data_IF_502012330113
#
_entry.id   IF_502012330113
#
_cell.length_a   1.000
_cell.length_b   1.000
_cell.length_c   1.000
_cell.angle_alpha   90.00
_cell.angle_beta   90.00
_cell.angle_gamma   90.00
#
_symmetry.space_group_name_H-M   'P 1'
#
loop_
_entity.id
_entity.type
_entity.pdbx_description
1 polymer ?
#
# COMPACT_ATOMS: atom_id res chain seq x y z
N UNK A 1 -0.69 -32.97 25.98
CA UNK A 1 -0.25 -31.60 24.99
C UNK A 1 -1.77 -31.52 23.92
N UNK A 2 -2.41 -30.62 24.71
CA UNK A 2 -3.78 -30.60 23.53
C UNK A 2 -3.38 -29.97 22.22
N UNK A 3 -4.26 -30.63 20.60
CA UNK A 3 -4.41 -30.24 19.78
C UNK A 3 -4.57 -29.25 19.74
N UNK A 4 -5.22 -28.31 20.79
CA UNK A 4 -5.69 -26.88 20.50
C UNK A 4 -4.44 -25.75 20.35
N UNK A 5 -3.22 -25.97 20.92
CA UNK A 5 -2.10 -25.19 20.98
C UNK A 5 -2.01 -25.46 19.62
N UNK A 6 -1.77 -26.05 18.37
CA UNK A 6 -1.23 -25.87 17.22
C UNK A 6 -2.11 -25.34 16.21
N UNK A 7 -3.51 -24.30 16.70
CA UNK A 7 -4.17 -23.94 15.93
C UNK A 7 -4.22 -22.47 16.09
N UNK A 8 -3.33 -22.35 17.42
CA UNK A 8 -3.24 -20.83 17.76
C UNK A 8 -2.51 -20.01 16.75
N UNK A 9 -1.18 -20.74 16.80
CA UNK A 9 0.28 -20.43 16.31
C UNK A 9 0.72 -20.39 14.92
N UNK A 10 -0.62 -21.26 13.85
CA UNK A 10 -0.90 -20.37 12.81
C UNK A 10 -1.45 -19.30 12.20
N UNK A 11 -1.97 -18.65 13.04
CA UNK A 11 -2.46 -17.44 12.13
C UNK A 11 -1.75 -15.97 12.89
N UNK A 12 -1.25 -16.26 13.93
CA UNK A 12 -0.15 -15.10 14.34
C UNK A 12 0.83 -14.75 13.58
N UNK A 13 1.99 -15.25 12.91
CA UNK A 13 3.10 -14.94 11.98
C UNK A 13 2.94 -14.51 10.90
N UNK A 14 2.18 -13.49 10.95
CA UNK A 14 2.46 -12.58 9.56
C UNK A 14 3.52 -12.03 9.77
N UNK A 15 3.86 -11.90 8.56
CA UNK A 15 5.78 -11.73 7.80
C UNK A 15 5.55 -10.09 8.15
N UNK A 16 6.82 -9.41 9.13
CA UNK A 16 7.03 -7.80 8.71
C UNK A 16 6.92 -7.09 7.63
N UNK A 17 6.81 -8.04 6.20
CA UNK A 17 6.59 -7.54 5.29
C UNK A 17 5.12 -7.79 4.64
N UNK A 18 4.47 -8.97 5.45
CA UNK A 18 2.70 -8.95 5.02
C UNK A 18 2.23 -7.88 5.93
N UNK A 19 2.77 -7.41 6.94
CA UNK A 19 1.84 -6.21 7.68
C UNK A 19 2.24 -4.93 6.76
N UNK A 20 3.30 -4.55 6.35
CA UNK A 20 3.56 -3.18 5.85
C UNK A 20 2.93 -3.39 4.31
N UNK A 21 2.55 -4.24 3.70
CA UNK A 21 2.03 -4.29 2.33
C UNK A 21 0.27 -4.31 2.59
N UNK A 22 0.39 -4.73 3.90
CA UNK A 22 -1.50 -5.20 4.52
C UNK A 22 -1.58 -3.65 4.94
N UNK A 23 -1.00 -2.69 5.40
CA UNK A 23 -1.20 -1.39 5.68
C UNK A 23 -1.16 -0.14 4.65
N UNK A 24 -0.23 -0.58 3.82
CA UNK A 24 -0.23 -0.05 2.53
C UNK A 24 -1.35 -0.07 1.83
N UNK A 25 -1.97 -0.96 1.72
CA UNK A 25 -3.00 -1.45 0.62
C UNK A 25 -4.46 -0.72 1.32
N UNK A 26 -4.16 -0.92 2.92
CA UNK A 26 -5.44 -0.23 3.92
C UNK A 26 -5.68 1.08 3.48
N UNK A 27 -4.09 1.90 2.80
CA UNK A 27 -3.98 3.69 2.86
C UNK A 27 -4.20 3.76 1.29
N UNK A 28 -4.31 2.85 0.74
CA UNK A 28 -4.84 3.14 -0.85
C UNK A 28 -5.89 3.00 -0.78
N UNK A 29 -6.78 1.94 0.07
CA UNK A 29 -8.45 1.92 -0.20
C UNK A 29 -8.71 3.05 0.36
N UNK A 30 -8.29 3.84 1.87
CA UNK A 30 -8.80 4.74 2.06
C UNK A 30 -8.68 5.71 1.27
N UNK A 31 -8.05 5.80 0.30
CA UNK A 31 -7.58 7.09 -0.62
C UNK A 31 -8.28 7.01 -1.58
N UNK A 32 -8.20 5.72 -2.29
CA UNK A 32 -9.56 5.59 -3.41
C UNK A 32 -11.18 5.62 -2.84
N UNK A 33 -11.35 5.31 -1.94
CA UNK A 33 -12.40 5.63 -1.21
C UNK A 33 -12.78 7.21 -1.25
N UNK A 34 -11.78 8.24 -0.89
CA UNK A 34 -11.85 9.57 -1.05
C UNK A 34 -11.82 10.52 -1.71
N UNK A 35 -11.36 9.82 -2.93
CA UNK A 35 -10.92 10.80 -3.90
C UNK A 35 -12.17 11.51 -5.23
N UNK A 36 -13.43 11.18 -4.82
CA UNK A 36 -14.56 11.81 -5.28
C UNK A 36 -14.67 13.71 -4.48
N UNK A 37 -13.55 13.62 -3.43
CA UNK A 37 -13.65 14.87 -2.68
C UNK A 37 -12.30 15.90 -3.87
N UNK A 38 -12.00 15.34 -4.69
CA UNK A 38 -11.59 16.19 -5.75
C UNK A 38 -12.60 16.63 -6.33
N UNK A 39 -12.14 18.14 -6.56
CA UNK A 39 -12.95 19.01 -7.65
C UNK A 39 -12.76 18.89 -9.33
N UNK A 40 -11.25 18.28 -8.99
CA UNK A 40 -10.96 18.30 -11.13
C UNK A 40 -10.92 16.70 -11.83
N UNK A 41 -11.67 16.53 -12.57
CA UNK A 41 -12.14 15.49 -13.01
C UNK A 41 -10.07 15.16 -13.81
N UNK A 42 -9.94 15.53 -14.27
CA UNK A 42 -8.55 15.56 -14.50
C UNK A 42 -7.53 15.03 -13.16
N UNK A 43 -7.41 15.34 -12.34
CA UNK A 43 -6.33 15.05 -11.34
C UNK A 43 -7.38 13.97 -10.59
N UNK A 44 -8.41 13.94 -10.40
CA UNK A 44 -9.09 12.47 -10.58
C UNK A 44 -8.55 10.97 -10.90
N UNK A 45 -8.66 11.55 -12.11
CA UNK A 45 -7.97 10.19 -13.32
C UNK A 45 -6.45 10.38 -13.04
N UNK A 46 -5.87 11.30 -12.34
CA UNK A 46 -4.37 11.21 -12.19
C UNK A 46 -3.76 10.84 -10.99
N UNK A 47 -5.07 10.58 -9.98
CA UNK A 47 -4.70 10.19 -8.70
C UNK A 47 -5.39 8.36 -8.65
N UNK A 48 -6.53 8.45 -9.50
CA UNK A 48 -7.11 7.02 -9.89
C UNK A 48 -5.69 6.54 -10.42
N UNK A 49 -5.25 6.37 -11.24
CA UNK A 49 -3.62 6.17 -12.35
C UNK A 49 -2.80 5.87 -10.93
N UNK A 50 -2.40 6.70 -10.15
CA UNK A 50 -1.53 6.51 -9.29
C UNK A 50 -1.54 5.30 -8.56
N UNK A 51 -3.14 5.40 -7.65
CA UNK A 51 -3.27 4.56 -6.76
C UNK A 51 -3.53 3.16 -7.41
N UNK A 52 -4.01 2.73 -8.14
CA UNK A 52 -4.28 1.85 -8.91
C UNK A 52 -2.42 0.91 -9.39
N UNK A 53 -1.59 1.83 -9.62
CA UNK A 53 -0.04 1.33 -9.94
C UNK A 53 0.32 0.82 -8.32
N UNK A 54 0.30 1.50 -7.43
CA UNK A 54 0.54 1.25 -6.29
C UNK A 54 0.26 -0.06 -5.68
N UNK A 55 -1.33 -0.09 -5.74
CA UNK A 55 -2.16 -1.24 -5.58
C UNK A 55 -1.40 -2.54 -6.65
N UNK A 56 -1.47 -2.44 -8.00
CA UNK A 56 -0.68 -3.40 -8.53
C UNK A 56 0.53 -3.93 -7.64
N UNK A 57 1.19 -3.02 -7.72
CA UNK A 57 3.02 -3.09 -7.14
C UNK A 57 2.71 -3.95 -6.12
N UNK A 58 1.79 -3.63 -4.82
CA UNK A 58 1.75 -4.32 -3.56
C UNK A 58 0.93 -5.47 -3.54
N UNK A 59 0.10 -5.75 -4.79
CA UNK A 59 -0.92 -7.32 -4.49
C UNK A 59 0.15 -8.01 -5.57
N UNK A 60 1.25 -7.87 -6.27
CA UNK A 60 2.98 -8.30 -6.90
C UNK A 60 3.31 -8.73 -5.28
N UNK A 61 4.00 -7.68 -4.65
CA UNK A 61 5.10 -7.99 -3.23
C UNK A 61 4.53 -8.81 -3.05
N UNK A 62 3.15 -8.65 -2.21
CA UNK A 62 2.04 -10.20 -1.98
C UNK A 62 2.18 -11.61 -1.77
N UNK A 63 2.14 -11.76 -3.56
CA UNK A 63 2.03 -12.88 -4.18
C UNK A 63 3.66 -13.87 -4.06
N UNK A 64 4.39 -12.66 -3.85
CA UNK A 64 6.08 -13.12 -4.20
C UNK A 64 6.98 -13.29 -2.94
N UNK A 65 6.50 -12.99 -1.89
CA UNK A 65 7.06 -13.17 -0.40
C UNK A 65 8.23 -13.98 -0.23
N UNK A 66 8.14 -15.37 -0.55
CA UNK A 66 9.21 -16.34 -0.38
C UNK A 66 10.33 -16.47 -1.21
N UNK A 67 10.72 -15.19 -2.06
CA UNK A 67 12.07 -14.76 -2.70
C UNK A 67 12.83 -13.78 -3.26
N UNK A 68 12.03 -12.64 -2.38
CA UNK A 68 12.46 -11.42 -2.64
C UNK A 68 13.73 -11.03 -1.71
N UNK A 69 14.63 -10.72 -1.93
CA UNK A 69 15.57 -10.24 -0.91
C UNK A 69 15.14 -8.80 -0.09
N UNK A 70 15.90 -8.82 0.87
CA UNK A 70 15.30 -7.58 1.79
C UNK A 70 15.58 -6.23 1.54
N UNK A 71 16.89 -5.99 0.82
CA UNK A 71 17.36 -5.44 0.73
C UNK A 71 16.65 -4.31 -0.53
N UNK A 72 15.90 -5.42 -1.65
CA UNK A 72 14.80 -4.97 -2.39
C UNK A 72 13.85 -4.37 -2.72
N UNK A 73 13.22 -5.63 -1.10
CA UNK A 73 11.72 -5.40 -0.70
C UNK A 73 11.86 -3.45 -0.20
N UNK A 74 12.93 -3.29 0.65
CA UNK A 74 13.06 -2.28 1.18
C UNK A 74 12.71 -0.89 -0.16
N UNK A 75 13.47 -1.13 -1.52
CA UNK A 75 13.96 -0.26 -2.44
C UNK A 75 11.96 0.35 -3.12
N UNK A 76 11.47 -1.21 -3.02
CA UNK A 76 10.20 -1.24 -3.50
C UNK A 76 9.34 -0.33 -2.76
N UNK A 77 9.40 -0.55 -1.40
CA UNK A 77 8.78 0.07 -0.34
C UNK A 77 8.92 1.42 -0.31
N UNK A 78 10.06 1.95 -0.57
CA UNK A 78 10.77 3.34 -0.91
C UNK A 78 10.24 4.18 -2.00
N UNK A 79 9.94 3.08 -3.34
CA UNK A 79 9.17 3.53 -4.47
C UNK A 79 7.63 3.95 -4.25
N UNK A 80 7.13 2.96 -3.77
CA UNK A 80 5.21 3.20 -3.19
C UNK A 80 5.53 4.84 -2.11
N UNK A 81 6.49 5.02 -1.25
CA UNK A 81 6.20 6.11 -0.44
C UNK A 81 6.33 7.03 -1.41
N UNK A 82 8.00 7.32 -2.18
CA UNK A 82 7.64 8.71 -3.34
C UNK A 82 6.50 9.29 -3.74
N UNK A 83 5.72 7.93 -4.38
CA UNK A 83 4.73 8.26 -5.09
C UNK A 83 3.79 8.73 -4.74
N UNK A 84 3.13 8.03 -2.96
CA UNK A 84 2.43 8.85 -2.15
C UNK A 84 2.66 9.88 -1.94
N UNK A 85 3.91 10.23 -1.36
CA UNK A 85 4.48 11.81 -0.98
C UNK A 85 4.41 12.75 -2.42
N UNK A 86 4.39 12.24 -3.76
CA UNK A 86 4.07 13.42 -4.79
C UNK A 86 2.45 13.60 -5.11
N UNK A 87 1.84 12.48 -4.61
CA UNK A 87 0.06 12.68 -4.89
C UNK A 87 0.11 13.38 -3.95
N UNK A 88 0.70 13.30 -2.29
CA UNK A 88 0.16 14.20 -1.49
C UNK A 88 0.57 15.93 -1.61
N UNK A 89 2.49 15.98 -2.19
CA UNK A 89 2.23 17.09 -2.26
C UNK A 89 1.53 17.87 -3.70
N UNK A 90 0.97 16.93 -4.57
CA UNK A 90 0.05 17.84 -5.84
C UNK A 90 -1.36 18.01 -4.78
N UNK A 91 -1.37 17.25 -3.87
CA UNK A 91 -3.12 17.77 -3.09
C UNK A 91 -2.72 18.60 -2.38
N UNK A 92 -1.52 19.37 -2.21
CA UNK A 92 -1.59 20.10 -0.64
C UNK A 92 -1.01 21.60 -1.55
N UNK A 93 -1.01 21.74 -2.71
CA UNK A 93 -0.20 22.70 -3.57
C UNK A 93 -2.01 23.75 -3.90
N UNK A 94 -3.00 22.64 -3.89
CA UNK A 94 -4.17 23.02 -4.57
C UNK A 94 -5.06 23.19 -3.15
N UNK A 95 -5.16 23.14 -2.15
CA UNK A 95 -5.72 23.40 -0.81
C UNK A 95 -5.51 24.42 -0.28
N UNK A 96 -4.40 25.34 -1.26
CA UNK A 96 -3.91 26.70 -0.54
C UNK A 96 -3.58 26.66 1.08
N UNK A 97 -2.69 25.51 1.74
CA UNK A 97 -2.11 26.15 3.18
C UNK A 97 -0.69 26.02 2.77
#
# INVERSE_FOLDING_TARGET
MSKVEKWQLSDFYQSRREKIIGLLLGEIIFLKSHIKQIHSVSQQCQFETGLEKIDYILGLLKKTEEELPEDTFDKLINLVYNILKEIVIELEKELEI
#
